data_IF_538658765400
#
_entry.id   IF_538658765400
#
_cell.length_a   1.000
_cell.length_b   1.000
_cell.length_c   1.000
_cell.angle_alpha   90.00
_cell.angle_beta   90.00
_cell.angle_gamma   90.00
#
_symmetry.space_group_name_H-M   'P 1'
#
loop_
_entity.id
_entity.type
_entity.pdbx_description
1 polymer ?
#
# COMPACT_ATOMS: atom_id res chain seq x y z
N UNK A 1 -6.36 3.15 -2.89
CA UNK A 1 -6.56 2.32 -1.63
C UNK A 1 -7.28 1.00 -2.94
N UNK A 2 -7.19 0.36 -1.93
CA UNK A 2 -7.69 -1.29 -3.12
C UNK A 2 -9.19 -1.61 -1.89
N UNK A 3 -10.02 -1.54 -2.80
CA UNK A 3 -11.37 -2.68 -2.73
C UNK A 3 -11.21 -4.03 -3.05
N UNK A 4 -11.63 -4.88 -1.91
CA UNK A 4 -11.32 -6.52 -2.09
C UNK A 4 -12.41 -7.02 -1.91
N UNK A 5 -12.86 -7.97 -2.52
CA UNK A 5 -13.86 -8.94 -2.16
C UNK A 5 -13.51 -10.31 -1.01
N UNK A 6 -14.56 -10.10 -0.24
CA UNK A 6 -14.23 -11.43 0.66
C UNK A 6 -14.74 -12.76 0.16
N UNK A 7 -15.65 -12.82 -1.10
CA UNK A 7 -16.09 -14.09 -1.68
C UNK A 7 -15.67 -14.52 -3.07
N UNK A 8 -15.98 -15.23 -3.25
CA UNK A 8 -15.87 -15.95 -4.75
C UNK A 8 -16.14 -14.77 -5.90
N UNK A 9 -17.11 -14.03 -5.68
CA UNK A 9 -17.82 -12.54 -6.58
C UNK A 9 -16.86 -11.84 -6.74
N UNK A 10 -16.13 -11.69 -7.91
CA UNK A 10 -15.24 -10.34 -7.93
C UNK A 10 -15.89 -8.55 -8.09
N UNK A 11 -15.36 -8.00 -7.62
CA UNK A 11 -15.45 -6.74 -7.70
C UNK A 11 -15.50 -5.97 -9.28
N UNK A 12 -14.65 -6.92 -9.55
CA UNK A 12 -14.29 -6.45 -10.49
C UNK A 12 -14.77 -7.06 -11.93
N UNK A 13 -15.79 -7.96 -11.32
CA UNK A 13 -16.84 -8.44 -12.68
C UNK A 13 -18.05 -8.18 -12.83
N UNK A 14 -17.96 -6.44 -12.17
CA UNK A 14 -19.22 -5.91 -12.59
C UNK A 14 -19.54 -4.89 -13.48
N UNK A 15 -20.34 -4.35 -13.68
CA UNK A 15 -20.43 -3.35 -14.94
C UNK A 15 -19.40 -2.28 -15.05
N UNK A 16 -18.57 -1.58 -15.51
CA UNK A 16 -17.74 -0.40 -15.33
C UNK A 16 -18.91 0.21 -14.80
N UNK A 17 -20.19 0.75 -15.30
CA UNK A 17 -20.62 2.00 -15.20
C UNK A 17 -21.31 1.76 -14.17
N UNK A 18 -21.78 1.10 -12.85
CA UNK A 18 -22.38 0.31 -12.32
C UNK A 18 -20.86 0.41 -11.01
N UNK A 19 -19.62 -0.13 -11.19
CA UNK A 19 -18.58 0.58 -10.04
C UNK A 19 -18.29 2.10 -10.23
N UNK A 20 -18.64 2.63 -11.27
CA UNK A 20 -18.28 3.91 -11.73
C UNK A 20 -19.45 4.80 -10.91
N UNK A 21 -21.26 4.63 -11.00
CA UNK A 21 -21.84 5.16 -10.11
C UNK A 21 -22.10 4.74 -9.26
N UNK A 22 -21.67 3.72 -8.31
CA UNK A 22 -21.60 3.76 -6.80
C UNK A 22 -20.00 4.10 -6.36
N UNK A 23 -19.22 4.32 -6.64
CA UNK A 23 -17.64 5.06 -6.34
C UNK A 23 -18.09 6.61 -6.38
N UNK A 24 -19.25 7.30 -7.53
CA UNK A 24 -19.03 8.83 -7.25
C UNK A 24 -20.34 8.89 -6.24
N UNK A 25 -21.06 8.03 -5.69
CA UNK A 25 -22.30 7.93 -4.84
C UNK A 25 -21.47 7.83 -3.24
N UNK A 26 -20.81 7.12 -3.05
CA UNK A 26 -19.70 7.35 -1.89
C UNK A 26 -18.57 8.14 -1.80
N UNK A 27 -17.99 8.97 -3.28
CA UNK A 27 -16.72 9.83 -2.76
C UNK A 27 -16.88 10.80 -3.62
N UNK A 28 -18.39 11.05 -4.38
CA UNK A 28 -18.54 12.26 -4.77
C UNK A 28 -18.23 12.52 -6.00
N UNK A 29 -18.70 13.68 -6.93
CA UNK A 29 -18.23 14.25 -8.48
C UNK A 29 -17.03 14.27 -8.71
N UNK A 30 -15.80 13.69 -7.77
CA UNK A 30 -14.60 14.46 -8.00
C UNK A 30 -13.76 13.38 -8.88
N UNK A 31 -12.93 13.31 -10.00
CA UNK A 31 -12.14 12.52 -10.51
C UNK A 31 -11.52 11.54 -9.84
N UNK A 32 -11.89 10.12 -10.04
CA UNK A 32 -11.48 9.34 -9.49
C UNK A 32 -10.82 8.16 -10.33
N UNK A 33 -9.80 8.13 -10.01
CA UNK A 33 -9.32 7.21 -11.55
C UNK A 33 -9.28 5.59 -10.49
N UNK A 34 -9.96 4.43 -11.53
CA UNK A 34 -9.80 3.53 -11.47
C UNK A 34 -9.51 2.47 -11.85
N UNK A 35 -8.80 1.61 -11.24
CA UNK A 35 -7.96 0.74 -12.21
C UNK A 35 -8.73 -1.01 -11.57
N UNK A 36 -8.87 -1.48 -12.79
CA UNK A 36 -8.94 -3.54 -12.20
C UNK A 36 -8.12 -4.05 -12.54
N UNK A 37 -7.35 -4.63 -11.19
CA UNK A 37 -6.23 -5.91 -11.26
C UNK A 37 -6.89 -7.55 -11.53
N UNK A 38 -5.69 -7.52 -11.82
CA UNK A 38 -5.75 -8.89 -12.34
C UNK A 38 -6.22 -9.81 -11.35
N UNK A 39 -6.41 -9.38 -10.35
CA UNK A 39 -6.70 -10.36 -8.80
C UNK A 39 -8.11 -10.43 -9.09
N UNK A 40 -8.84 -9.63 -9.39
CA UNK A 40 -10.35 -9.07 -9.32
C UNK A 40 -10.35 -8.05 -8.62
N UNK A 41 -9.62 -7.57 -7.84
CA UNK A 41 -10.25 -6.64 -7.20
C UNK A 41 -9.68 -4.92 -7.79
N UNK A 42 -10.42 -3.67 -7.29
CA UNK A 42 -10.30 -2.59 -7.36
C UNK A 42 -9.20 -1.57 -7.01
N UNK A 43 -8.56 -0.96 -7.78
CA UNK A 43 -7.48 0.23 -7.18
C UNK A 43 -8.29 1.55 -7.42
N UNK A 44 -8.45 2.36 -6.54
CA UNK A 44 -9.03 3.37 -6.67
C UNK A 44 -7.87 4.77 -5.71
N UNK A 45 -7.62 5.48 -6.91
CA UNK A 45 -6.75 6.80 -6.93
C UNK A 45 -7.79 7.72 -6.47
N UNK A 46 -7.61 8.28 -4.89
CA UNK A 46 -8.24 9.10 -3.98
C UNK A 46 -7.17 10.55 -4.18
N UNK A 47 -8.45 11.70 -4.27
CA UNK A 47 -7.72 13.18 -4.10
C UNK A 47 -7.76 13.45 -2.85
N UNK A 48 -8.54 12.99 -1.77
CA UNK A 48 -8.58 13.77 -0.20
C UNK A 48 -8.45 12.37 0.60
N UNK A 49 -8.22 12.89 1.49
CA UNK A 49 -8.17 12.06 2.80
C UNK A 49 -9.56 11.81 3.55
N UNK A 50 -10.58 12.59 3.31
CA UNK A 50 -12.35 11.96 3.56
C UNK A 50 -12.56 11.14 2.67
N UNK A 51 -12.04 11.73 1.42
CA UNK A 51 -12.31 10.32 0.87
C UNK A 51 -11.76 8.91 1.53
N UNK A 52 -10.56 9.08 1.41
CA UNK A 52 -10.15 7.61 1.73
C UNK A 52 -11.16 7.13 3.22
N UNK A 53 -11.00 7.94 4.10
CA UNK A 53 -11.79 7.57 5.56
C UNK A 53 -13.14 7.29 4.86
N UNK A 54 -14.28 7.76 3.88
CA UNK A 54 -15.11 7.42 3.47
C UNK A 54 -15.46 6.15 2.84
N UNK A 55 -14.31 5.70 2.01
CA UNK A 55 -14.11 4.65 1.54
C UNK A 55 -13.44 3.08 2.17
N UNK A 56 -12.99 3.75 2.58
CA UNK A 56 -12.48 2.86 4.25
C UNK A 56 -13.64 2.29 4.99
N UNK A 57 -14.47 2.83 5.59
CA UNK A 57 -15.78 2.75 5.95
C UNK A 57 -16.45 1.58 5.40
N UNK A 58 -16.61 1.31 4.22
CA UNK A 58 -17.71 0.68 3.29
C UNK A 58 -17.11 -0.74 3.75
N UNK A 59 -18.21 -1.47 4.08
CA UNK A 59 -18.51 -2.93 4.06
C UNK A 59 -19.15 -3.74 3.07
N UNK A 60 -19.74 -3.33 2.29
CA UNK A 60 -20.18 -3.67 0.62
C UNK A 60 -20.09 -2.96 -0.56
N UNK A 61 -19.97 -3.25 -1.34
CA UNK A 61 -19.85 -2.43 -2.80
C UNK A 61 -20.87 -3.27 -3.80
N UNK A 62 -21.45 -2.68 -4.16
CA UNK A 62 -22.40 -3.72 -5.07
C UNK A 62 -22.79 -5.09 -4.90
N UNK A 63 -23.34 -4.62 -3.40
CA UNK A 63 -23.81 -6.10 -2.95
C UNK A 63 -23.32 -7.43 -2.59
N UNK A 64 -21.38 -6.42 -2.79
CA UNK A 64 -20.77 -7.72 -2.58
C UNK A 64 -20.15 -7.41 -1.14
N UNK A 65 -19.73 -8.29 0.06
CA UNK A 65 -18.84 -7.88 0.84
C UNK A 65 -17.33 -7.33 0.45
N UNK A 66 -16.90 -6.58 1.04
CA UNK A 66 -15.44 -6.56 0.93
C UNK A 66 -14.33 -5.67 1.78
N UNK A 67 -13.48 -6.29 1.68
CA UNK A 67 -12.36 -5.05 2.66
C UNK A 67 -11.93 -3.96 1.82
N UNK A 68 -11.74 -2.87 2.19
CA UNK A 68 -10.78 -1.90 1.70
C UNK A 68 -9.75 -1.82 2.43
N UNK A 69 -8.34 -0.98 1.55
CA UNK A 69 -7.04 -1.01 2.82
C UNK A 69 -6.07 -0.27 1.67
N UNK A 70 -5.59 0.79 2.36
CA UNK A 70 -4.47 1.09 2.01
C UNK A 70 -3.75 0.26 0.49
N UNK A 71 -3.07 0.39 -0.41
CA UNK A 71 -2.26 0.18 -1.53
C UNK A 71 -1.10 -0.08 -0.94
N UNK A 72 -0.75 -1.07 -0.71
CA UNK A 72 0.72 -1.43 -0.28
C UNK A 72 1.83 -0.83 -0.39
N UNK A 73 2.38 -0.46 -1.55
CA UNK A 73 3.54 0.16 -2.07
C UNK A 73 2.80 1.57 -2.83
N UNK A 74 2.08 2.12 -2.78
CA UNK A 74 1.60 3.42 -3.46
C UNK A 74 1.70 4.42 -2.48
N UNK A 75 1.30 4.02 -1.26
CA UNK A 75 1.18 4.18 0.15
C UNK A 75 2.24 4.40 1.30
N UNK A 76 3.16 3.92 0.54
CA UNK A 76 5.04 3.53 1.22
C UNK A 76 5.76 4.46 0.72
N UNK A 77 6.75 5.23 1.08
CA UNK A 77 7.86 5.81 0.67
C UNK A 77 9.49 4.84 1.12
N UNK A 78 10.61 4.87 0.55
CA UNK A 78 11.77 4.40 1.09
C UNK A 78 12.49 5.46 0.79
N UNK A 79 13.34 5.63 2.20
CA UNK A 79 14.63 6.03 2.23
C UNK A 79 15.54 5.35 2.35
N UNK A 80 16.77 5.99 1.47
CA UNK A 80 18.42 5.06 1.90
C UNK A 80 18.74 5.95 2.49
N UNK A 81 19.73 5.10 3.56
CA UNK A 81 20.46 5.52 4.26
C UNK A 81 21.89 4.87 4.80
N UNK A 82 23.06 5.32 4.10
CA UNK A 82 24.69 5.40 4.57
C UNK A 82 25.36 5.74 5.65
N UNK A 83 25.85 4.82 6.81
CA UNK A 83 25.89 5.45 7.66
C UNK A 83 27.32 4.22 8.35
N UNK A 84 27.91 4.73 8.87
CA UNK A 84 28.95 3.71 9.51
C UNK A 84 28.17 3.30 10.91
N UNK A 85 27.85 4.36 11.50
CA UNK A 85 27.33 4.12 13.21
C UNK A 85 25.76 3.12 13.15
N UNK A 86 25.32 2.98 11.87
CA UNK A 86 24.14 1.77 11.62
C UNK A 86 24.82 0.31 11.84
N UNK A 87 25.86 0.02 11.49
CA UNK A 87 26.77 -0.85 11.10
C UNK A 87 26.30 -2.05 12.16
N UNK A 88 26.11 -1.65 13.50
CA UNK A 88 26.02 -2.59 14.55
C UNK A 88 24.97 -2.19 14.95
N UNK A 89 23.83 -1.81 14.53
CA UNK A 89 22.33 -1.60 14.52
C UNK A 89 21.84 -3.14 14.08
N UNK A 90 20.73 -3.22 14.91
CA UNK A 90 19.73 -4.66 14.17
C UNK A 90 18.83 -3.75 13.15
N UNK A 91 18.32 -4.61 12.05
CA UNK A 91 17.35 -4.15 11.58
C UNK A 91 15.91 -3.82 12.22
N UNK A 92 15.78 -5.03 13.48
CA UNK A 92 14.59 -4.88 14.31
C UNK A 92 14.79 -3.24 15.39
N UNK A 93 15.61 -2.91 15.49
CA UNK A 93 16.18 -2.17 16.89
C UNK A 93 15.82 -0.73 15.98
N UNK A 94 16.37 -0.77 14.05
CA UNK A 94 16.37 -0.10 13.56
C UNK A 94 14.86 0.39 13.55
N UNK A 95 13.85 -0.31 13.82
CA UNK A 95 12.63 -0.52 13.24
C UNK A 95 11.37 0.21 14.88
N UNK A 96 12.14 -0.10 15.60
CA UNK A 96 11.75 0.16 16.73
C UNK A 96 12.24 1.85 17.43
N UNK A 97 13.60 1.82 17.14
CA UNK A 97 13.69 3.11 17.82
C UNK A 97 13.31 4.53 16.54
N UNK A 98 13.40 3.91 15.61
CA UNK A 98 12.90 5.43 14.33
C UNK A 98 11.87 5.11 13.98
N UNK A 99 11.04 6.61 14.38
CA UNK A 99 9.39 6.71 14.53
C UNK A 99 9.30 7.03 13.03
N UNK A 100 8.16 6.24 12.45
CA UNK A 100 7.55 6.18 11.27
C UNK A 100 8.28 5.35 9.85
N UNK A 101 9.19 4.26 10.81
CA UNK A 101 9.70 3.36 9.90
C UNK A 101 8.77 2.19 10.26
N UNK A 102 8.47 1.13 9.40
CA UNK A 102 7.80 0.11 9.14
C UNK A 102 8.41 -1.17 8.60
N UNK A 103 9.25 -0.77 7.98
CA UNK A 103 10.43 -2.09 7.99
C UNK A 103 11.79 -1.37 7.29
N UNK A 104 12.63 -2.04 7.86
CA UNK A 104 14.27 -1.78 7.93
C UNK A 104 15.02 -2.56 7.30
N UNK A 105 15.50 -2.76 5.98
CA UNK A 105 16.14 -3.67 4.95
C UNK A 105 17.99 -3.19 4.88
N UNK A 106 18.78 -4.04 5.41
CA UNK A 106 20.24 -3.67 5.01
C UNK A 106 20.62 -4.13 4.03
N UNK A 107 21.13 -3.49 3.20
CA UNK A 107 21.84 -4.37 2.10
C UNK A 107 22.76 -4.71 1.84
N UNK A 108 22.59 -5.91 1.44
CA UNK A 108 24.20 -6.91 1.11
C UNK A 108 24.60 -7.09 -0.40
N UNK A 109 26.05 -6.71 -0.34
CA UNK A 109 26.47 -7.16 -1.89
C UNK A 109 27.20 -8.35 -1.75
N UNK A 110 26.95 -8.89 -3.10
CA UNK A 110 27.50 -10.56 -3.29
C UNK A 110 29.20 -10.11 -3.63
N UNK A 111 30.14 -10.46 -3.39
CA UNK A 111 31.20 -10.82 -4.05
C UNK A 111 32.15 -12.04 -4.12
N UNK A 112 31.80 -12.27 -5.27
CA UNK A 112 32.56 -13.84 -5.73
C UNK A 112 31.36 -15.23 -4.68
N UNK A 113 31.37 -15.66 -3.99
CA UNK A 113 30.69 -16.42 -3.02
C UNK A 113 30.40 -15.97 -1.73
N UNK A 114 31.02 -14.82 -1.69
CA UNK A 114 31.05 -14.00 -0.23
C UNK A 114 29.68 -13.23 -0.27
N UNK A 115 28.57 -13.18 0.87
CA UNK A 115 27.81 -12.46 1.50
C UNK A 115 28.14 -11.37 1.85
N UNK A 116 28.62 -9.62 1.61
CA UNK A 116 29.20 -8.59 2.76
C UNK A 116 28.07 -7.80 3.32
N UNK A 117 28.20 -7.71 4.11
CA UNK A 117 27.10 -6.58 4.63
C UNK A 117 27.36 -5.25 4.35
N UNK A 118 26.94 -4.19 4.13
CA UNK A 118 27.03 -2.95 3.98
C UNK A 118 26.56 -1.93 5.09
N UNK A 119 27.03 -0.80 5.20
CA UNK A 119 26.66 0.21 6.25
C UNK A 119 25.21 0.90 5.39
N UNK A 120 24.77 0.34 4.50
CA UNK A 120 23.66 1.14 3.79
C UNK A 120 22.26 -0.02 4.06
N UNK A 121 20.92 0.90 4.37
CA UNK A 121 20.13 0.32 4.89
C UNK A 121 19.18 1.44 4.31
N UNK A 122 18.03 0.36 3.78
CA UNK A 122 16.70 0.98 3.16
C UNK A 122 15.27 0.86 4.13
N UNK A 123 15.01 2.22 4.49
CA UNK A 123 13.89 2.11 5.58
C UNK A 123 12.63 2.09 4.84
N UNK A 124 11.69 1.32 5.29
CA UNK A 124 10.35 2.14 4.73
C UNK A 124 9.67 2.53 5.54
N UNK A 125 8.89 3.43 5.21
CA UNK A 125 7.81 4.61 5.46
C UNK A 125 6.39 3.89 5.31
N UNK A 126 4.99 4.23 6.01
CA UNK A 126 4.17 4.30 6.12
C UNK A 126 3.05 5.36 4.86
N UNK A 127 4.04 6.24 4.95
CA UNK A 127 3.75 7.23 4.50
C UNK A 127 4.32 8.05 2.67
N UNK A 128 3.25 7.85 1.72
CA UNK A 128 3.54 8.55 0.69
C UNK A 128 5.36 9.37 0.42
#
# INVERSE_FOLDING_TARGET
MVISSRGSAKVADRLPFKIHRELKSILGDETIKVTKLGSGDLMVELKSNDQAKKLAAIATFLDIPVTVSPHKSLNSSKGVIRSRDLRCCSEEEMVEELSGVTHARRIKVRRGEDKIQTDTVVLTFDSP
#
